data_IF_597672942882
#
_entry.id   IF_597672942882
#
_cell.length_a   1.000
_cell.length_b   1.000
_cell.length_c   1.000
_cell.angle_alpha   90.00
_cell.angle_beta   90.00
_cell.angle_gamma   90.00
#
_symmetry.space_group_name_H-M   'P 1'
#
loop_
_entity.id
_entity.type
_entity.pdbx_description
1 polymer ?
#
# COMPACT_ATOMS: atom_id res chain seq x y z
N UNK A 1 -17.53 18.94 -2.87
CA UNK A 1 -17.69 18.44 -4.28
C UNK A 1 -17.22 16.92 -4.18
N UNK A 2 -17.73 16.18 -4.10
CA UNK A 2 -17.58 14.79 -4.34
C UNK A 2 -16.67 14.34 -5.82
N UNK A 3 -15.57 13.98 -5.40
CA UNK A 3 -14.91 13.94 -7.22
C UNK A 3 -15.83 12.52 -7.77
N UNK A 4 -16.35 12.40 -8.75
CA UNK A 4 -16.80 11.40 -9.70
C UNK A 4 -15.74 10.25 -9.37
N UNK A 5 -16.34 8.96 -8.63
CA UNK A 5 -15.50 7.62 -8.66
C UNK A 5 -15.58 7.01 -9.92
N UNK A 6 -14.06 6.66 -10.55
CA UNK A 6 -13.60 6.41 -11.43
C UNK A 6 -14.45 4.74 -11.76
N UNK A 7 -14.81 4.68 -12.99
CA UNK A 7 -15.20 3.44 -13.43
C UNK A 7 -14.44 2.13 -12.69
N UNK A 8 -14.67 0.66 -12.38
CA UNK A 8 -14.09 -0.19 -11.92
C UNK A 8 -12.97 -0.55 -13.36
N UNK A 9 -11.51 -0.63 -12.57
CA UNK A 9 -10.43 -0.84 -13.51
C UNK A 9 -11.12 -2.72 -14.53
N UNK A 10 -10.28 -2.82 -15.42
CA UNK A 10 -9.88 -3.97 -15.67
C UNK A 10 -9.19 -5.07 -14.64
N UNK A 11 -8.51 -6.19 -14.57
CA UNK A 11 -7.28 -6.46 -14.03
C UNK A 11 -6.22 -6.01 -14.69
N UNK A 12 -5.82 -5.96 -15.62
CA UNK A 12 -4.32 -5.25 -16.36
C UNK A 12 -4.63 -3.79 -15.91
N UNK A 13 -5.58 -3.17 -15.85
CA UNK A 13 -5.59 -1.90 -16.09
C UNK A 13 -5.34 -1.85 -14.31
N UNK A 14 -5.91 -2.39 -13.36
CA UNK A 14 -5.92 -2.31 -12.10
C UNK A 14 -4.42 -2.48 -11.49
N UNK A 15 -3.48 -3.71 -11.89
CA UNK A 15 -2.15 -3.67 -11.96
C UNK A 15 -1.42 -2.66 -12.40
N UNK A 16 -1.39 -1.93 -13.37
CA UNK A 16 -0.86 -0.76 -13.85
C UNK A 16 -1.26 0.69 -12.50
N UNK A 17 -2.74 0.67 -11.74
CA UNK A 17 -3.20 1.58 -11.28
C UNK A 17 -2.00 1.16 -9.55
N UNK A 18 -1.98 -0.04 -9.45
CA UNK A 18 -0.84 -0.21 -8.25
C UNK A 18 0.21 -0.21 -8.42
N UNK A 19 0.94 -0.30 -9.60
CA UNK A 19 2.26 0.08 -9.93
C UNK A 19 2.40 1.64 -9.61
N UNK A 20 1.30 2.43 -10.12
CA UNK A 20 1.34 4.00 -10.19
C UNK A 20 1.59 4.49 -8.66
N UNK A 21 0.35 3.93 -8.41
CA UNK A 21 0.52 4.10 -6.47
C UNK A 21 1.95 3.82 -6.32
N UNK A 22 2.60 3.01 -5.88
CA UNK A 22 3.44 2.78 -5.17
C UNK A 22 4.60 3.33 -5.93
N UNK A 23 4.68 3.74 -7.37
CA UNK A 23 6.06 4.88 -7.68
C UNK A 23 5.80 5.88 -6.87
N UNK A 24 4.82 6.03 -6.91
CA UNK A 24 4.58 7.95 -6.46
C UNK A 24 4.49 7.94 -4.91
N UNK A 25 4.31 6.60 -4.09
CA UNK A 25 4.73 7.14 -2.70
C UNK A 25 6.01 6.85 -2.79
N UNK A 26 6.67 6.07 -3.40
CA UNK A 26 8.72 5.63 -3.60
C UNK A 26 9.05 7.08 -3.67
N UNK A 27 8.70 7.80 -4.66
CA UNK A 27 9.42 9.17 -5.00
C UNK A 27 9.26 10.11 -3.83
N UNK A 28 7.80 10.15 -3.34
CA UNK A 28 7.95 10.64 -1.68
C UNK A 28 8.67 10.58 -0.84
N UNK A 29 9.41 9.38 -0.75
CA UNK A 29 10.43 9.45 0.27
C UNK A 29 11.92 10.05 -0.09
N UNK A 30 11.94 10.09 -1.31
CA UNK A 30 12.94 11.22 -1.62
C UNK A 30 14.21 10.93 -1.25
N UNK A 31 14.11 9.23 -1.22
CA UNK A 31 15.54 8.71 -0.77
C UNK A 31 15.97 7.66 -1.97
N UNK A 32 17.15 7.23 -2.29
CA UNK A 32 17.33 6.02 -3.08
C UNK A 32 16.46 4.37 -2.67
N UNK A 33 15.88 4.57 -2.95
CA UNK A 33 15.20 3.19 -2.57
C UNK A 33 15.17 2.21 -4.13
N UNK A 34 15.40 1.10 -4.00
CA UNK A 34 15.22 -0.37 -4.89
C UNK A 34 14.17 -0.99 -4.64
N UNK A 35 13.09 -0.98 -5.33
CA UNK A 35 12.19 -1.99 -5.24
C UNK A 35 12.58 -3.49 -5.78
N UNK A 36 11.97 -4.26 -5.00
CA UNK A 36 12.13 -5.96 -5.00
C UNK A 36 11.24 -6.29 -5.30
N UNK A 37 10.50 -7.23 -6.35
CA UNK A 37 9.24 -7.71 -5.96
C UNK A 37 9.16 -8.91 -5.07
N UNK A 38 7.65 -8.52 -4.67
CA UNK A 38 7.23 -9.40 -3.53
C UNK A 38 5.99 -9.74 -4.82
N UNK A 39 4.83 -9.84 -4.10
CA UNK A 39 3.56 -10.22 -4.78
C UNK A 39 3.09 -9.71 -5.53
N UNK A 40 2.26 -10.46 -6.68
CA UNK A 40 1.67 -9.70 -7.28
C UNK A 40 0.78 -10.66 -8.12
N UNK A 41 -0.83 -10.77 -8.02
CA UNK A 41 -1.67 -11.49 -7.86
C UNK A 41 -2.75 -10.79 -7.91
N UNK A 42 -3.60 -11.69 -8.14
CA UNK A 42 -5.41 -11.53 -8.96
C UNK A 42 -6.16 -12.28 -7.99
N UNK A 43 -7.09 -12.17 -7.14
CA UNK A 43 -7.75 -13.50 -6.31
C UNK A 43 -9.37 -12.80 -6.30
N UNK A 44 -9.91 -13.60 -6.55
CA UNK A 44 -11.53 -13.61 -6.76
C UNK A 44 -11.86 -13.47 -5.75
N UNK A 45 -12.96 -12.61 -5.24
CA UNK A 45 -13.74 -12.73 -4.48
C UNK A 45 -15.08 -13.88 -4.12
N UNK A 46 -15.22 -14.32 -2.98
CA UNK A 46 -16.22 -15.43 -2.94
C UNK A 46 -17.65 -14.82 -3.12
N UNK A 47 -18.66 -15.56 -3.76
CA UNK A 47 -19.64 -14.93 -4.66
C UNK A 47 -20.78 -14.43 -3.72
N UNK A 48 -20.55 -14.35 -2.43
CA UNK A 48 -21.29 -13.48 -1.13
C UNK A 48 -20.91 -12.17 -1.10
N UNK A 49 -19.65 -11.65 -0.96
CA UNK A 49 -18.95 -10.34 -1.02
C UNK A 49 -19.26 -9.54 -1.65
N UNK A 50 -19.10 -9.32 -3.12
CA UNK A 50 -19.23 -8.99 -4.06
C UNK A 50 -20.15 -9.23 -5.42
N UNK A 51 -20.96 -10.15 -5.46
CA UNK A 51 -21.81 -11.01 -6.19
C UNK A 51 -21.00 -12.05 -6.96
N UNK A 52 -21.60 -12.49 -8.35
CA UNK A 52 -20.69 -13.52 -8.95
C UNK A 52 -19.95 -13.07 -8.69
N UNK A 53 -18.78 -14.24 -9.59
CA UNK A 53 -17.00 -14.23 -9.34
C UNK A 53 -16.67 -12.97 -10.50
N UNK A 54 -17.11 -11.64 -10.84
CA UNK A 54 -16.91 -11.05 -12.05
C UNK A 54 -15.44 -10.21 -11.45
N UNK A 55 -15.76 -10.41 -10.06
CA UNK A 55 -14.15 -9.25 -9.28
C UNK A 55 -13.20 -10.19 -9.13
N UNK A 56 -12.21 -9.49 -9.14
CA UNK A 56 -10.85 -10.09 -8.15
C UNK A 56 -9.99 -8.71 -7.49
N UNK A 57 -9.60 -8.86 -6.90
CA UNK A 57 -8.84 -8.31 -5.72
C UNK A 57 -7.53 -8.06 -6.50
N UNK A 58 -7.07 -7.05 -6.88
CA UNK A 58 -5.28 -7.28 -7.46
C UNK A 58 -3.92 -6.94 -6.40
N UNK A 59 -3.69 -7.12 -5.91
CA UNK A 59 -2.47 -6.48 -5.09
C UNK A 59 -1.32 -7.23 -5.60
N UNK A 60 -0.76 -5.89 -6.00
CA UNK A 60 1.16 -5.38 -5.96
C UNK A 60 1.84 -5.45 -4.64
N UNK A 61 3.17 -5.57 -4.47
CA UNK A 61 3.28 -5.84 -3.14
C UNK A 61 5.14 -5.40 -3.61
N UNK A 62 5.95 -4.51 -3.15
CA UNK A 62 7.56 -4.70 -3.12
C UNK A 62 8.06 -4.69 -2.03
N UNK A 63 9.40 -5.53 -1.89
CA UNK A 63 10.42 -4.74 -0.46
C UNK A 63 10.86 -3.74 -1.14
N UNK A 64 11.25 -2.67 -0.07
CA UNK A 64 11.97 -1.45 -0.03
C UNK A 64 13.57 -1.99 0.25
N UNK A 65 14.39 -2.24 -0.58
CA UNK A 65 15.84 -2.01 -0.69
C UNK A 65 16.96 -1.24 -0.86
N UNK A 66 17.95 -1.55 -0.36
CA UNK A 66 19.25 -0.39 -0.69
C UNK A 66 18.43 1.06 0.32
N UNK A 67 17.79 0.70 1.26
CA UNK A 67 17.86 2.13 2.10
C UNK A 67 18.71 2.26 2.84
N UNK A 68 19.43 3.29 3.40
CA UNK A 68 20.13 4.34 3.89
C UNK A 68 20.11 3.19 5.31
N UNK A 69 21.51 3.29 5.67
CA UNK A 69 21.74 1.99 6.79
C UNK A 69 22.58 2.97 7.20
N UNK A 70 22.61 4.24 7.84
CA UNK A 70 22.98 4.92 8.74
C UNK A 70 22.41 4.98 10.15
N UNK A 71 21.18 4.51 10.29
CA UNK A 71 20.94 4.34 11.18
C UNK A 71 20.16 2.99 11.35
N UNK A 72 19.49 3.07 13.15
CA UNK A 72 18.72 2.15 13.23
C UNK A 72 17.91 1.52 12.71
N UNK A 73 17.12 0.70 12.61
CA UNK A 73 15.78 0.67 11.13
C UNK A 73 14.96 0.78 11.68
N UNK A 74 14.53 0.80 12.98
CA UNK A 74 13.25 1.16 14.34
C UNK A 74 13.18 2.97 13.64
N UNK A 75 14.25 3.61 14.02
CA UNK A 75 14.44 5.33 14.27
C UNK A 75 14.25 5.58 12.33
N UNK A 76 15.04 5.08 11.43
CA UNK A 76 14.90 4.95 9.99
C UNK A 76 13.40 4.81 9.76
N UNK A 77 12.41 3.48 10.16
CA UNK A 77 11.80 3.55 9.62
C UNK A 77 10.10 4.64 10.09
N UNK A 78 10.90 5.18 10.70
CA UNK A 78 9.68 5.82 11.74
C UNK A 78 9.43 7.24 10.76
N UNK A 79 10.45 7.71 10.40
CA UNK A 79 10.44 8.83 9.15
C UNK A 79 9.84 8.58 7.80
N UNK A 80 10.43 7.54 7.26
CA UNK A 80 9.61 6.86 6.54
C UNK A 80 7.81 6.51 6.63
N UNK A 81 7.58 6.57 7.34
CA UNK A 81 5.78 6.21 8.20
C UNK A 81 5.31 7.66 7.90
N UNK A 82 5.96 8.50 9.03
CA UNK A 82 5.67 9.96 8.81
C UNK A 82 5.72 11.08 7.74
N UNK A 83 7.03 10.12 6.76
CA UNK A 83 6.91 10.95 5.24
C UNK A 83 5.44 10.43 4.00
N UNK A 84 5.48 9.20 4.45
CA UNK A 84 4.47 9.35 3.72
C UNK A 84 2.78 8.97 4.35
N UNK A 85 2.53 9.11 5.37
CA UNK A 85 1.35 9.51 6.06
C UNK A 85 1.18 10.85 5.64
N UNK A 86 2.27 11.74 5.85
CA UNK A 86 1.51 13.62 5.16
C UNK A 86 1.55 12.86 4.28
N UNK A 87 2.66 12.84 3.02
CA UNK A 87 2.14 12.81 1.57
C UNK A 87 0.88 12.23 1.60
N UNK A 88 -0.03 11.41 1.79
CA UNK A 88 -0.83 10.89 1.81
C UNK A 88 -2.22 11.52 2.10
N UNK A 89 -1.91 12.07 3.46
CA UNK A 89 -2.86 13.15 3.83
C UNK A 89 -3.00 14.47 2.97
N UNK A 90 -2.09 15.32 2.71
CA UNK A 90 -1.99 16.13 1.31
C UNK A 90 -2.56 15.52 0.31
N UNK A 91 -2.48 14.64 -0.05
CA UNK A 91 -3.34 14.08 -1.39
C UNK A 91 -4.67 13.50 -1.10
N UNK A 92 -4.98 13.63 0.27
CA UNK A 92 -6.67 13.20 0.25
C UNK A 92 -6.90 12.38 0.58
N UNK A 93 -5.89 10.91 0.58
CA UNK A 93 -5.88 9.76 1.11
C UNK A 93 -7.11 9.60 2.01
N UNK A 94 -7.67 8.98 2.09
CA UNK A 94 -8.26 8.34 3.74
C UNK A 94 -7.76 7.11 4.59
N UNK A 95 -7.31 7.25 5.74
CA UNK A 95 -7.07 6.35 6.57
C UNK A 95 -8.21 4.88 6.92
N UNK A 96 -7.13 4.18 6.59
CA UNK A 96 -7.95 2.93 7.13
C UNK A 96 -7.84 1.88 8.12
N UNK A 97 -6.53 1.91 8.34
CA UNK A 97 -5.57 1.19 9.68
C UNK A 97 -4.58 1.66 9.65
N UNK A 98 -4.60 2.27 11.00
CA UNK A 98 -2.80 2.54 11.41
C UNK A 98 -2.52 1.73 12.69
N UNK A 99 -1.54 0.56 12.48
CA UNK A 99 -0.77 0.16 13.80
C UNK A 99 0.76 0.42 14.16
N UNK A 100 0.76 1.23 13.24
CA UNK A 100 1.95 2.25 13.17
C UNK A 100 2.58 2.60 14.83
N UNK A 101 1.06 3.40 15.38
CA UNK A 101 1.27 4.16 16.50
C UNK A 101 1.03 3.05 17.88
N UNK A 102 0.55 1.93 17.61
CA UNK A 102 0.33 1.42 19.14
C UNK A 102 1.82 0.66 19.45
N UNK A 103 1.95 0.93 20.42
CA UNK A 103 3.32 0.73 21.55
C UNK A 103 2.67 -0.69 22.14
N UNK A 104 3.48 -1.51 22.02
CA UNK A 104 3.43 -3.12 22.75
C UNK A 104 2.31 -4.22 22.36
N UNK A 105 1.51 -3.86 21.83
CA UNK A 105 -0.13 -4.98 22.00
C UNK A 105 0.40 -6.39 20.94
N UNK A 106 1.92 -7.26 20.83
CA UNK A 106 2.69 -8.13 20.53
C UNK A 106 4.27 -8.18 20.21
N UNK A 107 4.15 -8.89 21.12
CA UNK A 107 5.98 -9.63 20.51
C UNK A 107 6.13 -10.20 19.12
N UNK A 108 5.00 -10.41 18.29
CA UNK A 108 4.99 -10.15 16.79
C UNK A 108 5.05 -9.46 15.54
N UNK A 109 5.20 -8.67 16.11
CA UNK A 109 4.40 -7.34 15.30
C UNK A 109 5.45 -6.60 14.14
N UNK A 110 4.16 -6.57 13.12
CA UNK A 110 4.06 -5.76 11.71
C UNK A 110 3.47 -4.48 12.26
N UNK A 111 4.51 -3.33 12.22
CA UNK A 111 4.05 -1.95 12.02
C UNK A 111 3.58 -1.80 10.73
N UNK A 112 1.93 -1.27 10.42
CA UNK A 112 1.23 -0.91 9.30
C UNK A 112 0.68 0.16 9.23
N UNK A 113 0.48 0.77 8.69
CA UNK A 113 -0.57 2.44 8.13
C UNK A 113 -1.15 2.10 6.52
N UNK A 114 -2.30 1.93 6.34
CA UNK A 114 -2.73 1.52 5.35
C UNK A 114 -3.98 2.95 4.95
N UNK A 115 -4.04 3.21 3.61
CA UNK A 115 -4.99 4.33 2.97
C UNK A 115 -6.07 4.00 2.28
N UNK A 116 -6.51 5.07 1.77
CA UNK A 116 -7.37 4.46 0.26
C UNK A 116 -7.52 5.84 -0.76
N UNK A 117 -6.71 5.96 -1.66
CA UNK A 117 -6.92 6.97 -2.32
C UNK A 117 -8.49 7.26 -2.54
N UNK A 118 -8.74 8.69 -2.77
CA UNK A 118 -10.31 9.15 -2.89
C UNK A 118 -10.76 9.32 -4.36
N UNK A 119 -10.44 9.30 -5.44
CA UNK A 119 -10.63 8.55 -6.39
C UNK A 119 -11.16 7.31 -7.08
N UNK A 120 -10.12 6.28 -6.90
CA UNK A 120 -10.06 5.05 -7.60
C UNK A 120 -10.19 3.70 -6.44
N UNK A 121 -10.43 4.19 -4.75
CA UNK A 121 -10.18 3.49 -4.06
C UNK A 121 -9.20 2.43 -3.13
N UNK A 122 -8.25 2.87 -4.65
CA UNK A 122 -6.97 1.78 -4.31
C UNK A 122 -6.40 1.80 -2.84
N UNK A 123 -6.08 0.61 -2.40
CA UNK A 123 -5.73 0.73 -0.86
C UNK A 123 -4.13 0.50 -0.94
N UNK A 124 -3.18 1.56 -0.03
CA UNK A 124 -2.03 1.70 -0.31
C UNK A 124 -1.45 1.54 1.16
N UNK A 125 -0.75 0.44 1.13
CA UNK A 125 -0.07 0.61 3.01
C UNK A 125 1.41 0.56 2.59
N UNK A 126 2.17 0.92 3.65
CA UNK A 126 3.70 0.84 4.20
C UNK A 126 3.36 -0.03 5.23
N UNK A 127 3.98 -1.44 5.52
CA UNK A 127 4.42 -1.95 6.47
C UNK A 127 5.85 -2.17 6.62
N UNK A 128 6.07 -2.66 8.48
CA UNK A 128 7.71 -3.03 8.50
C UNK A 128 7.30 -4.29 9.12
N UNK A 129 8.51 -5.01 8.88
CA UNK A 129 8.86 -6.34 9.07
C UNK A 129 9.37 -5.87 10.78
N UNK A 130 9.82 -7.70 11.68
CA UNK A 130 10.64 -7.58 12.41
C UNK A 130 11.65 -7.01 12.57
N UNK A 131 12.50 -7.56 11.26
CA UNK A 131 13.81 -7.27 10.82
C UNK A 131 14.13 -5.89 11.17
N UNK A 132 12.88 -4.94 10.63
CA UNK A 132 12.77 -3.19 10.39
C UNK A 132 13.08 -3.30 8.85
N UNK A 133 12.75 -4.14 7.60
CA UNK A 133 12.77 -4.62 6.34
C UNK A 133 11.18 -4.18 6.68
N UNK A 134 11.06 -3.29 5.05
CA UNK A 134 9.97 -2.52 4.80
C UNK A 134 9.21 -3.16 3.38
N UNK A 135 7.84 -3.33 3.45
CA UNK A 135 7.13 -3.46 2.24
C UNK A 135 6.20 -1.95 1.68
N UNK A 136 6.15 -1.94 0.60
CA UNK A 136 4.65 -1.37 0.20
C UNK A 136 4.01 -2.32 -0.57
N UNK A 137 2.72 -1.88 -0.72
CA UNK A 137 1.72 -2.58 -0.88
C UNK A 137 0.45 -1.95 -1.61
N UNK A 138 -0.01 -2.02 -2.75
CA UNK A 138 -0.94 -1.26 -3.70
C UNK A 138 -2.14 -2.64 -3.83
N UNK A 139 -3.20 -2.47 -3.74
CA UNK A 139 -4.27 -3.30 -3.52
C UNK A 139 -5.33 -2.54 -4.23
N UNK A 140 -6.58 -3.13 -5.49
CA UNK A 140 -7.62 -2.53 -6.05
C UNK A 140 -8.48 -3.52 -5.81
N UNK A 141 -9.65 -3.41 -6.18
CA UNK A 141 -10.76 -4.45 -6.96
C UNK A 141 -11.01 -3.72 -8.38
N UNK A 142 -10.45 -4.82 -9.21
CA UNK A 142 -10.91 -5.14 -10.59
C UNK A 142 -11.80 -6.20 -11.10
N UNK A 143 -12.35 -5.81 -12.36
CA UNK A 143 -13.06 -6.93 -13.24
C UNK A 143 -12.23 -7.82 -13.38
N UNK A 144 -12.54 -9.22 -13.40
CA UNK A 144 -11.61 -10.02 -13.63
C UNK A 144 -11.69 -10.33 -15.15
N UNK A 145 -10.08 -10.42 -15.46
CA UNK A 145 -10.07 -10.44 -17.07
C UNK A 145 -10.33 -12.15 -17.42
#
# INVERSE_FOLDING_TARGET
METPMRPTPTEKEAYVRADEHIAEAIAALAVPVRLAPGIRNAIGYDAGELGPGEYVNVEVSCTLEDLPDDEVPAVRNERYFEVLKRFWAERGYRPVSDTAEEPGAHPDWFRAVHVRHPADGCVVSLKQGRLGNLWITASTIALAD
#
